data_IF_017484576275
#
_entry.id   IF_017484576275
#
_cell.length_a   1.000
_cell.length_b   1.000
_cell.length_c   1.000
_cell.angle_alpha   90.00
_cell.angle_beta   90.00
_cell.angle_gamma   90.00
#
_symmetry.space_group_name_H-M   'P 1'
#
loop_
_entity.id
_entity.type
_entity.pdbx_description
1 polymer ?
#
# COMPACT_ATOMS: atom_id res chain seq x y z
N UNK A 1 -13.66 -17.06 8.50
CA UNK A 1 -13.15 -16.93 6.99
C UNK A 1 -13.65 -15.52 6.38
N UNK A 2 -14.80 -14.75 7.06
CA UNK A 2 -15.01 -13.45 5.73
C UNK A 2 -13.92 -12.66 6.33
N UNK A 3 -12.98 -12.92 7.03
CA UNK A 3 -11.91 -11.52 7.84
C UNK A 3 -10.94 -11.43 6.44
N UNK A 4 -10.38 -12.46 6.20
CA UNK A 4 -8.96 -12.97 5.86
C UNK A 4 -9.29 -12.40 3.85
N UNK A 5 -10.58 -12.10 3.23
CA UNK A 5 -10.65 -12.13 2.22
C UNK A 5 -10.71 -10.13 2.07
N UNK A 6 -11.69 -10.00 2.71
CA UNK A 6 -11.82 -8.80 3.34
C UNK A 6 -10.17 -7.63 3.35
N UNK A 7 -9.60 -8.26 4.46
CA UNK A 7 -8.15 -8.02 4.57
C UNK A 7 -7.38 -8.17 3.17
N UNK A 8 -7.65 -9.10 2.51
CA UNK A 8 -6.42 -9.03 1.48
C UNK A 8 -7.07 -7.79 0.09
N UNK A 9 -8.76 -8.08 0.18
CA UNK A 9 -9.06 -6.81 -1.06
C UNK A 9 -8.51 -5.43 -0.41
N UNK A 10 -8.34 -4.97 0.86
CA UNK A 10 -7.89 -4.02 1.83
C UNK A 10 -5.96 -3.45 1.14
N UNK A 11 -5.76 -4.67 1.39
CA UNK A 11 -4.04 -4.67 0.51
C UNK A 11 -3.87 -4.06 -0.15
N UNK A 12 -4.96 -5.18 -1.41
CA UNK A 12 -4.53 -4.84 -2.90
C UNK A 12 -4.91 -3.41 -3.05
N UNK A 13 -6.42 -2.80 -2.65
CA UNK A 13 -6.47 -1.45 -2.71
C UNK A 13 -5.71 -0.08 -2.49
N UNK A 14 -4.79 -0.27 -1.36
CA UNK A 14 -3.76 0.41 -0.57
C UNK A 14 -2.36 0.09 -1.91
N UNK A 15 -2.23 -1.10 -2.32
CA UNK A 15 -1.01 -0.91 -3.18
C UNK A 15 -1.52 -0.23 -4.74
N UNK A 16 -2.77 -0.14 -5.32
CA UNK A 16 -3.39 0.23 -6.04
C UNK A 16 -3.06 1.76 -6.14
N UNK A 17 -3.96 2.41 -4.88
CA UNK A 17 -3.73 3.58 -4.79
C UNK A 17 -2.34 4.29 -4.74
N UNK A 18 -1.11 3.43 -4.28
CA UNK A 18 0.24 3.83 -4.29
C UNK A 18 0.53 3.98 -5.55
N UNK A 19 0.06 2.79 -6.41
CA UNK A 19 0.79 3.01 -8.23
C UNK A 19 -0.10 4.48 -8.62
N UNK A 20 -1.36 4.45 -8.52
CA UNK A 20 -1.94 5.67 -9.17
C UNK A 20 -1.44 7.08 -8.69
N UNK A 21 -0.87 7.38 -7.18
CA UNK A 21 -0.32 8.57 -6.98
C UNK A 21 1.02 8.77 -7.87
N UNK A 22 1.57 7.45 -8.21
CA UNK A 22 3.23 7.52 -8.40
C UNK A 22 2.68 7.59 -10.02
N UNK A 23 2.22 6.96 -10.83
CA UNK A 23 1.23 7.21 -12.02
C UNK A 23 1.14 8.62 -11.89
N UNK A 24 0.07 9.49 -11.34
CA UNK A 24 -0.19 10.75 -11.01
C UNK A 24 0.79 11.77 -10.96
N UNK A 25 1.98 11.50 -10.48
CA UNK A 25 3.16 12.57 -10.19
C UNK A 25 3.88 12.16 -11.52
N UNK A 26 4.45 11.54 -12.02
CA UNK A 26 5.18 10.82 -13.34
C UNK A 26 6.20 10.32 -12.39
N UNK A 27 6.02 9.51 -11.50
CA UNK A 27 7.52 9.23 -10.58
C UNK A 27 7.98 7.62 -11.53
N UNK A 28 8.61 7.03 -11.00
CA UNK A 28 9.25 5.70 -11.67
C UNK A 28 7.86 4.71 -10.86
N UNK A 29 7.81 3.38 -11.57
CA UNK A 29 7.06 2.62 -10.94
C UNK A 29 7.78 1.53 -10.35
N UNK A 30 8.96 1.62 -9.86
CA UNK A 30 9.72 0.26 -9.05
C UNK A 30 9.23 -0.21 -7.59
N UNK A 31 10.08 -0.91 -6.76
CA UNK A 31 9.65 -1.59 -6.10
C UNK A 31 9.40 -0.73 -4.48
N UNK A 32 11.05 0.05 -4.84
CA UNK A 32 11.52 1.17 -3.97
C UNK A 32 10.41 2.71 -3.90
N UNK A 33 9.90 3.05 -5.07
CA UNK A 33 9.12 4.15 -5.29
C UNK A 33 7.65 3.41 -4.71
N UNK A 34 6.85 2.29 -5.06
CA UNK A 34 6.01 2.38 -4.73
C UNK A 34 5.46 1.95 -2.95
N UNK A 35 6.76 1.49 -2.76
CA UNK A 35 7.46 0.88 -0.66
C UNK A 35 7.32 2.49 -0.08
N UNK A 36 8.13 3.34 -0.74
CA UNK A 36 7.70 4.77 -0.49
C UNK A 36 6.58 5.26 -0.60
N UNK A 37 5.66 5.01 -1.26
CA UNK A 37 4.65 5.84 -1.48
C UNK A 37 3.76 5.42 -0.69
N UNK A 38 3.53 3.96 -0.09
CA UNK A 38 2.96 2.74 0.94
C UNK A 38 2.86 3.89 2.55
N UNK A 39 4.56 3.67 2.45
CA UNK A 39 4.65 4.38 3.89
C UNK A 39 4.22 6.32 3.89
N UNK A 40 4.20 7.05 2.75
CA UNK A 40 3.50 8.20 2.96
C UNK A 40 1.82 8.52 3.00
N UNK A 41 1.19 6.97 2.60
CA UNK A 41 -0.34 6.75 2.38
C UNK A 41 -0.63 6.87 3.57
N UNK A 42 0.26 5.46 4.67
CA UNK A 42 -0.27 5.73 5.71
C UNK A 42 -0.06 6.76 6.78
N UNK A 43 1.05 7.09 6.59
CA UNK A 43 1.56 8.65 7.21
C UNK A 43 0.28 9.68 7.47
N UNK A 44 -0.40 9.51 6.23
CA UNK A 44 -1.20 10.73 6.35
C UNK A 44 -2.30 10.72 6.75
N UNK A 45 -2.70 8.99 7.14
CA UNK A 45 -4.29 8.97 7.54
C UNK A 45 -4.07 8.45 8.42
N UNK A 46 -3.40 7.72 9.42
CA UNK A 46 -2.96 7.91 10.50
C UNK A 46 -3.85 8.03 11.57
N UNK A 47 -4.80 6.82 11.75
CA UNK A 47 -5.88 6.64 12.59
C UNK A 47 -5.93 5.25 13.57
N UNK A 48 -4.71 4.62 12.78
CA UNK A 48 -4.11 3.12 13.63
C UNK A 48 -4.36 2.22 12.72
N UNK A 49 -6.25 1.58 12.77
CA UNK A 49 -6.31 0.60 12.21
C UNK A 49 -5.72 0.55 9.80
N UNK A 50 -5.54 1.63 9.48
CA UNK A 50 -5.32 1.63 8.05
C UNK A 50 -3.84 1.40 8.18
N UNK A 51 -3.25 2.08 9.08
CA UNK A 51 -1.79 1.58 8.80
C UNK A 51 -1.33 0.43 9.19
N UNK A 52 -2.01 -0.29 9.76
CA UNK A 52 -2.21 -2.17 9.63
C UNK A 52 -1.67 -2.63 7.79
N UNK A 53 -2.28 -2.10 7.17
CA UNK A 53 -2.98 -2.51 5.67
C UNK A 53 -2.05 -1.66 4.92
N UNK A 54 -1.25 -0.26 4.98
CA UNK A 54 -0.25 -0.02 4.38
C UNK A 54 1.19 -0.75 4.63
N UNK A 55 1.45 -0.77 5.93
CA UNK A 55 2.26 -1.91 6.44
C UNK A 55 2.32 -3.24 5.90
N UNK A 56 1.13 -3.93 5.69
CA UNK A 56 1.05 -5.29 5.18
C UNK A 56 1.37 -4.96 3.79
N UNK A 57 0.94 -3.83 2.89
CA UNK A 57 1.00 -3.89 1.52
C UNK A 57 2.44 -3.79 1.25
N UNK A 58 3.18 -2.88 2.18
CA UNK A 58 4.49 -2.18 1.53
C UNK A 58 5.41 -3.56 1.94
N UNK A 59 5.52 -4.55 3.13
CA UNK A 59 6.04 -5.69 2.97
C UNK A 59 5.82 -6.55 2.08
N UNK A 60 4.18 -6.75 1.81
CA UNK A 60 4.47 -7.63 0.10
C UNK A 60 5.08 -7.51 -1.16
N UNK A 61 4.58 -5.63 -1.17
CA UNK A 61 5.75 -5.62 -2.35
C UNK A 61 7.36 -5.33 -2.04
N UNK A 62 7.75 -5.59 -0.70
CA UNK A 62 9.60 -5.09 -0.87
C UNK A 62 9.76 -6.89 -0.77
N UNK A 63 8.77 -8.23 -0.48
CA UNK A 63 8.89 -9.40 -0.88
C UNK A 63 8.57 -9.71 -2.16
N UNK A 64 8.32 -9.00 -3.23
CA UNK A 64 7.84 -9.12 -4.32
C UNK A 64 6.46 -10.40 -4.75
N UNK A 65 5.29 -10.36 -3.61
CA UNK A 65 4.67 -11.62 -3.50
C UNK A 65 3.41 -10.99 -3.45
#
# INVERSE_FOLDING_TARGET
MKNKDEQTGLVGLAIGAAVIGLVSAQRPIDRDSIVDELVRLGRQKGDGVEDEVFVKAAQLVRKGV
#
